data_IF_188479993969
#
_entry.id   IF_188479993969
#
_cell.length_a   1.000
_cell.length_b   1.000
_cell.length_c   1.000
_cell.angle_alpha   90.00
_cell.angle_beta   90.00
_cell.angle_gamma   90.00
#
_symmetry.space_group_name_H-M   'P 1'
#
loop_
_entity.id
_entity.type
_entity.pdbx_description
1 polymer ?
#
# COMPACT_ATOMS: atom_id res chain seq x y z
N UNK A 1 5.81 -0.64 -17.93
CA UNK A 1 5.11 0.05 -16.92
C UNK A 1 6.17 -0.55 -15.57
N UNK A 2 6.23 0.52 -14.52
CA UNK A 2 6.93 0.14 -13.74
C UNK A 2 6.40 0.98 -12.52
N UNK A 3 6.85 0.85 -10.75
CA UNK A 3 5.93 1.46 -9.99
C UNK A 3 7.60 2.58 -9.33
N UNK A 4 8.25 1.88 -9.25
CA UNK A 4 10.06 2.66 -8.81
C UNK A 4 9.74 3.71 -9.43
N UNK A 5 10.22 4.70 -7.77
CA UNK A 5 10.30 6.20 -8.26
C UNK A 5 8.89 6.50 -7.92
N UNK A 6 7.81 6.11 -8.09
CA UNK A 6 6.31 6.63 -8.02
C UNK A 6 5.62 7.12 -6.73
N UNK A 7 5.05 8.41 -6.78
CA UNK A 7 4.50 8.18 -5.68
C UNK A 7 3.26 8.61 -5.95
N UNK A 8 1.95 8.14 -4.88
CA UNK A 8 0.66 7.55 -5.44
C UNK A 8 0.02 8.09 -4.11
N UNK A 9 -1.53 8.44 -4.08
CA UNK A 9 -2.02 8.60 -3.28
C UNK A 9 -3.15 7.64 -3.78
N UNK A 10 -3.92 6.57 -2.25
CA UNK A 10 -4.51 4.75 -2.63
C UNK A 10 -5.99 5.54 -1.80
N UNK A 11 -7.00 5.96 -2.27
CA UNK A 11 -8.69 5.98 -2.34
C UNK A 11 -9.14 4.82 -1.51
N UNK A 12 -9.50 4.54 -1.06
CA UNK A 12 -9.94 2.93 -0.48
C UNK A 12 -11.57 3.05 -0.31
N UNK A 13 -12.07 2.52 -0.66
CA UNK A 13 -13.35 2.44 -0.01
C UNK A 13 -14.02 2.58 1.08
N UNK A 14 -13.50 2.27 2.03
CA UNK A 14 -13.54 2.24 3.15
C UNK A 14 -13.52 3.74 4.39
N UNK A 15 -12.77 4.35 2.83
CA UNK A 15 -12.92 6.03 3.23
C UNK A 15 -10.73 6.33 3.66
N UNK A 16 -10.59 5.34 3.93
CA UNK A 16 -8.62 5.22 4.54
C UNK A 16 -8.39 5.92 2.80
N UNK A 17 -7.31 6.62 3.08
CA UNK A 17 -6.60 7.43 2.24
C UNK A 17 -5.04 7.36 2.10
N UNK A 18 -4.19 7.08 1.63
CA UNK A 18 -2.50 6.57 2.22
C UNK A 18 -2.01 6.90 0.88
N UNK A 19 -1.25 7.91 1.12
CA UNK A 19 0.41 8.33 0.54
C UNK A 19 1.31 7.57 0.68
N UNK A 20 1.85 6.63 -0.58
CA UNK A 20 2.86 5.87 -0.39
C UNK A 20 4.05 6.20 -1.76
N UNK A 21 5.12 5.97 -1.67
CA UNK A 21 6.42 6.72 -2.34
C UNK A 21 7.04 5.44 -2.22
N UNK A 22 7.31 4.62 -3.46
CA UNK A 22 7.80 3.47 -3.70
C UNK A 22 9.35 3.99 -4.03
N UNK A 23 10.62 4.25 -3.38
CA UNK A 23 11.75 4.80 -3.73
C UNK A 23 12.13 3.83 -4.07
N UNK A 24 12.53 2.60 -4.29
CA UNK A 24 12.93 1.18 -4.89
C UNK A 24 12.36 0.41 -4.56
N UNK A 25 12.75 -0.51 -5.61
CA UNK A 25 12.37 -1.83 -5.86
C UNK A 25 12.23 -2.51 -4.11
N UNK A 26 12.46 -2.44 -3.11
CA UNK A 26 12.78 -2.96 -2.00
C UNK A 26 12.47 -2.09 -1.13
N UNK A 27 11.73 -0.67 -1.34
CA UNK A 27 11.87 -0.10 -0.17
C UNK A 27 10.67 1.12 -0.24
N UNK A 28 9.74 1.07 0.55
CA UNK A 28 8.42 2.06 0.51
C UNK A 28 8.38 2.94 1.86
N UNK A 29 8.10 4.27 1.31
CA UNK A 29 7.15 5.11 2.75
C UNK A 29 6.03 5.69 2.40
N UNK A 30 4.80 5.86 3.73
CA UNK A 30 4.08 5.72 3.43
C UNK A 30 3.10 6.30 4.81
N UNK A 31 1.98 7.22 4.22
CA UNK A 31 1.65 7.61 5.69
C UNK A 31 0.34 7.92 5.50
N UNK A 32 -0.61 7.66 6.19
CA UNK A 32 -2.20 7.87 6.44
C UNK A 32 -2.56 9.22 6.66
N UNK A 33 -3.56 9.68 5.44
CA UNK A 33 -4.22 10.77 5.40
C UNK A 33 -5.70 11.18 5.95
N UNK A 34 -6.05 9.55 6.44
CA UNK A 34 -7.29 10.12 6.79
C UNK A 34 -7.36 9.00 7.82
N UNK A 35 -8.76 8.85 8.28
CA UNK A 35 -9.41 7.81 9.99
C UNK A 35 -8.59 7.83 11.12
N UNK A 36 -8.88 7.12 11.82
CA UNK A 36 -7.84 7.09 13.09
C UNK A 36 -6.30 7.18 13.00
N UNK A 37 -6.08 6.54 11.98
CA UNK A 37 -4.22 6.43 12.11
C UNK A 37 -3.87 8.03 11.51
N UNK A 38 -4.34 8.96 10.75
CA UNK A 38 -4.40 10.21 10.16
C UNK A 38 -2.76 10.45 10.81
N UNK A 39 -1.86 11.19 9.99
CA UNK A 39 -0.99 11.62 10.31
C UNK A 39 0.75 10.67 11.04
N UNK A 40 0.05 9.37 10.82
CA UNK A 40 1.20 7.70 11.07
C UNK A 40 1.45 7.69 9.83
N UNK A 41 3.03 7.79 9.76
CA UNK A 41 3.70 7.06 8.74
C UNK A 41 4.72 5.75 8.90
N UNK A 42 5.13 5.67 8.07
CA UNK A 42 5.97 4.60 7.86
C UNK A 42 7.16 4.80 7.03
N UNK A 43 8.09 3.64 6.79
CA UNK A 43 9.12 3.17 6.05
C UNK A 43 9.24 1.60 6.71
N UNK A 44 9.06 0.67 5.22
CA UNK A 44 8.64 -0.42 5.30
C UNK A 44 10.03 -1.02 3.82
N UNK A 45 10.20 -2.29 4.54
CA UNK A 45 11.11 -3.11 3.27
C UNK A 45 9.97 -4.23 2.35
N UNK A 46 9.77 -3.80 0.93
CA UNK A 46 8.97 -4.33 0.64
C UNK A 46 9.20 -5.64 -0.59
N UNK A 47 8.36 -6.25 -0.95
CA UNK A 47 8.71 -7.39 -1.72
C UNK A 47 8.12 -7.48 -3.04
N UNK A 48 8.45 -7.73 -3.81
CA UNK A 48 7.02 -7.44 -5.10
C UNK A 48 7.78 -8.01 -6.18
N UNK A 49 6.88 -8.26 -7.25
CA UNK A 49 6.39 -9.18 -8.58
C UNK A 49 5.72 -8.65 -9.39
N UNK A 50 6.07 -8.75 -10.62
CA UNK A 50 4.95 -8.25 -11.65
C UNK A 50 4.69 -9.90 -12.23
N UNK A 51 3.38 -9.80 -12.00
CA UNK A 51 2.50 -10.87 -11.83
C UNK A 51 1.81 -10.71 -13.18
N UNK A 52 1.45 -9.83 -13.78
CA UNK A 52 1.04 -9.23 -14.98
C UNK A 52 1.55 -8.16 -15.74
N UNK A 53 1.83 -7.86 -16.86
CA UNK A 53 1.69 -6.21 -17.73
C UNK A 53 1.86 -5.93 -16.83
N UNK A 54 1.97 -4.31 -15.92
CA UNK A 54 1.62 -3.38 -15.29
C UNK A 54 1.16 -3.96 -13.86
N UNK A 55 0.76 -5.04 -13.60
CA UNK A 55 0.20 -5.22 -12.00
C UNK A 55 1.42 -6.04 -11.46
N UNK A 56 1.10 -5.64 -10.35
CA UNK A 56 2.47 -5.86 -9.47
C UNK A 56 1.77 -6.39 -7.96
N UNK A 57 2.25 -7.69 -7.57
CA UNK A 57 2.35 -8.05 -6.30
C UNK A 57 2.75 -7.55 -5.20
N UNK A 58 2.80 -6.42 -4.30
CA UNK A 58 3.58 -5.85 -3.24
C UNK A 58 2.93 -6.71 -1.98
N UNK A 59 3.96 -6.92 -1.36
CA UNK A 59 3.78 -7.66 0.59
C UNK A 59 5.35 -6.98 1.43
N UNK A 60 4.38 -6.37 2.54
CA UNK A 60 5.82 -6.52 3.32
C UNK A 60 4.99 -6.61 5.33
N UNK A 61 6.35 -6.93 6.31
CA UNK A 61 5.94 -6.57 7.30
C UNK A 61 6.16 -5.83 8.36
N UNK A 62 5.08 -5.29 8.56
CA UNK A 62 5.40 -4.23 10.00
C UNK A 62 6.50 -4.53 10.83
N UNK A 63 6.88 -4.13 11.84
CA UNK A 63 7.77 -3.79 13.01
C UNK A 63 6.83 -4.23 14.40
N UNK A 64 5.32 -4.11 13.95
CA UNK A 64 4.58 -4.16 15.11
C UNK A 64 3.76 -5.48 15.00
N UNK A 65 4.13 -6.28 13.58
CA UNK A 65 3.23 -7.71 13.25
C UNK A 65 2.16 -7.64 12.40
N UNK A 66 1.90 -6.15 11.89
CA UNK A 66 0.86 -5.93 10.44
C UNK A 66 1.49 -6.31 9.73
N UNK A 67 1.04 -7.36 8.65
CA UNK A 67 1.20 -7.65 7.29
C UNK A 67 0.49 -7.01 6.24
N UNK A 68 0.92 -6.64 5.14
CA UNK A 68 0.08 -6.11 4.13
C UNK A 68 0.56 -6.52 3.06
N UNK A 69 -0.48 -7.19 2.12
CA UNK A 69 -0.49 -7.62 0.97
C UNK A 69 -1.04 -6.75 -0.45
N UNK A 70 -0.60 -6.41 -1.30
CA UNK A 70 -1.36 -5.63 -1.93
C UNK A 70 -1.26 -5.95 -3.30
N UNK A 71 -1.93 -6.12 -4.18
CA UNK A 71 -1.86 -6.14 -5.83
C UNK A 71 -2.06 -4.65 -5.84
N UNK A 72 -1.60 -4.20 -6.94
CA UNK A 72 -1.17 -2.87 -7.40
C UNK A 72 -1.49 -2.61 -9.25
N UNK A 73 -2.68 -2.43 -9.57
CA UNK A 73 -3.02 -2.36 -11.42
C UNK A 73 -2.44 -0.95 -11.86
N UNK A 74 -1.81 -0.71 -12.44
CA UNK A 74 -1.37 0.45 -12.96
C UNK A 74 -2.00 0.57 -14.43
N UNK A 75 -2.40 -0.44 -14.96
CA UNK A 75 -3.18 -0.26 -16.33
C UNK A 75 -4.86 0.12 -16.17
N UNK A 76 -5.37 0.15 -14.82
CA UNK A 76 -6.44 0.46 -14.19
C UNK A 76 -6.67 1.29 -13.04
N UNK A 77 -5.51 1.86 -12.36
CA UNK A 77 -4.90 2.55 -11.46
C UNK A 77 -6.34 2.00 -10.38
N UNK A 78 -5.54 0.94 -9.72
CA UNK A 78 -6.55 0.16 -8.58
C UNK A 78 -5.64 -0.38 -8.07
N UNK A 79 -5.85 -0.13 -6.35
CA UNK A 79 -5.43 -0.91 -5.85
C UNK A 79 -6.04 -2.24 -4.46
N UNK A 80 -5.57 -3.04 -4.46
CA UNK A 80 -6.33 -4.49 -3.63
C UNK A 80 -5.31 -4.81 -2.70
N UNK A 81 -5.63 -4.41 -1.24
CA UNK A 81 -5.28 -4.92 0.19
C UNK A 81 -5.75 -5.90 0.46
N UNK A 82 -5.15 -6.96 1.47
CA UNK A 82 -5.71 -7.40 2.26
C UNK A 82 -4.29 -7.42 4.02
N UNK A 83 -5.12 -7.29 4.68
CA UNK A 83 -3.83 -6.34 6.09
C UNK A 83 -4.10 -7.44 7.07
N UNK A 84 -3.48 -8.09 7.85
CA UNK A 84 -3.65 -8.75 9.06
C UNK A 84 -3.12 -7.96 10.03
N UNK A 85 -3.44 -8.60 11.31
CA UNK A 85 -2.92 -7.89 12.77
C UNK A 85 -3.36 -8.52 13.53
N UNK A 86 -2.82 -7.97 14.89
CA UNK A 86 -3.05 -9.02 16.43
C UNK A 86 -3.78 -7.83 16.74
N UNK A 87 -4.95 -8.21 17.41
CA UNK A 87 -6.37 -7.23 18.06
C UNK A 87 -6.30 -7.62 19.60
N UNK A 88 -5.13 -8.60 20.34
CA UNK A 88 -5.46 -8.70 21.03
C UNK A 88 -6.01 -10.18 21.92
N UNK A 89 -6.70 -10.74 20.91
CA UNK A 89 -7.49 -11.47 20.97
C UNK A 89 -7.05 -12.64 19.75
N UNK A 90 -6.13 -12.73 19.17
CA UNK A 90 -5.69 -13.38 18.38
C UNK A 90 -5.50 -12.50 16.45
N UNK A 91 -5.02 -13.49 15.50
CA UNK A 91 -4.69 -12.48 14.43
C UNK A 91 -6.27 -12.04 13.85
N UNK A 92 -6.35 -10.84 13.19
CA UNK A 92 -7.88 -10.29 12.60
C UNK A 92 -6.81 -9.88 10.87
N UNK A 93 -8.08 -9.41 10.22
CA UNK A 93 -7.75 -9.14 9.36
C UNK A 93 -9.03 -8.50 8.09
N UNK A 94 -8.37 -7.48 7.50
CA UNK A 94 -9.28 -6.66 6.34
C UNK A 94 -9.01 -6.84 5.22
N UNK A 95 -10.06 -6.62 4.06
CA UNK A 95 -9.94 -6.47 2.87
C UNK A 95 -10.36 -5.47 2.40
N UNK A 96 -9.42 -4.44 1.75
CA UNK A 96 -9.59 -2.82 1.17
C UNK A 96 -9.63 -2.79 -0.76
N UNK A 97 -10.35 -2.70 -1.11
CA UNK A 97 -9.75 -1.88 -2.34
C UNK A 97 -9.90 -0.29 -2.89
N UNK A 98 -9.45 0.23 -3.69
CA UNK A 98 -9.24 1.24 -3.91
C UNK A 98 -8.93 2.16 -5.64
N UNK A 99 -9.10 3.30 -5.54
CA UNK A 99 -8.76 3.71 -6.65
C UNK A 99 -7.12 5.05 -6.06
N UNK A 100 -6.16 4.23 -7.25
CA UNK A 100 -4.84 5.29 -7.44
C UNK A 100 -4.24 6.44 -8.12
N UNK A 101 -4.22 7.40 -7.61
CA UNK A 101 -3.29 9.04 -8.13
C UNK A 101 -2.14 8.60 -7.97
N UNK A 102 -1.42 9.01 -9.11
CA UNK A 102 -0.27 9.44 -9.24
C UNK A 102 0.08 11.14 -8.84
N UNK A 103 1.28 11.06 -7.84
CA UNK A 103 1.60 12.32 -7.69
C UNK A 103 2.74 12.93 -8.34
N UNK A 104 1.85 14.07 -9.96
CA UNK A 104 3.38 14.45 -10.22
C UNK A 104 4.28 15.79 -9.71
N UNK A 105 5.58 15.46 -9.16
CA UNK A 105 6.04 16.70 -9.03
C UNK A 105 6.46 17.28 -9.70
N UNK A 106 6.13 19.03 -9.73
CA UNK A 106 6.98 19.84 -11.11
C UNK A 106 8.13 20.12 -11.08
#
# INVERSE_FOLDING_TARGET
MNFIGMKIIIRYESGLEVEAHYKSATELTWGALTGPSKGTSGSETIYSSEVAPGVFFISWLENNGVSVSNVLDLNNRRMTAFVTFDAGKGRQSFFDKGVVEEIVEA
#
